data_IF_307222393533
#
_entry.id   IF_307222393533
#
_cell.length_a   1.000
_cell.length_b   1.000
_cell.length_c   1.000
_cell.angle_alpha   90.00
_cell.angle_beta   90.00
_cell.angle_gamma   90.00
#
_symmetry.space_group_name_H-M   'P 1'
#
loop_
_entity.id
_entity.type
_entity.pdbx_description
1 polymer ?
#
# COMPACT_ATOMS: atom_id res chain seq x y z
N UNK A 1 -43.71 12.09 -11.80
CA UNK A 1 -42.47 12.76 -12.40
C UNK A 1 -41.98 12.75 -10.91
N UNK A 2 -40.53 11.35 -11.12
CA UNK A 2 -40.00 11.04 -9.55
C UNK A 2 -38.64 12.27 -9.67
N UNK A 3 -39.13 12.84 -8.86
CA UNK A 3 -38.06 13.92 -7.96
C UNK A 3 -37.00 13.03 -6.92
N UNK A 4 -35.66 12.95 -7.23
CA UNK A 4 -34.87 12.95 -6.51
C UNK A 4 -34.68 13.58 -5.50
N UNK A 5 -35.19 13.39 -4.04
CA UNK A 5 -34.87 14.41 -3.13
C UNK A 5 -33.53 13.68 -1.87
N UNK A 6 -32.44 14.46 -1.83
CA UNK A 6 -31.47 14.19 -1.06
C UNK A 6 -32.22 13.72 0.69
N UNK A 7 -31.83 12.63 0.72
CA UNK A 7 -32.39 12.18 2.27
C UNK A 7 -31.54 12.88 3.30
N UNK A 8 -32.22 13.44 4.19
CA UNK A 8 -31.29 14.23 5.24
C UNK A 8 -31.16 13.38 6.88
N UNK A 9 -31.68 12.27 6.91
CA UNK A 9 -31.17 11.18 7.59
C UNK A 9 -31.16 10.13 7.06
N UNK A 10 -30.06 9.17 7.70
CA UNK A 10 -29.00 7.73 7.35
C UNK A 10 -30.26 7.07 7.36
N UNK A 11 -30.70 6.37 6.48
CA UNK A 11 -31.38 4.99 7.09
C UNK A 11 -30.38 3.68 7.46
N UNK A 12 -30.33 3.33 9.14
CA UNK A 12 -29.80 2.18 9.31
C UNK A 12 -29.84 0.95 9.05
N UNK A 13 -31.01 0.92 8.57
CA UNK A 13 -30.95 -0.26 7.45
C UNK A 13 -30.47 -0.04 6.38
N UNK A 14 -30.29 1.08 5.72
CA UNK A 14 -29.58 0.53 4.50
C UNK A 14 -28.24 0.50 4.48
N UNK A 15 -27.57 1.44 5.76
CA UNK A 15 -26.78 1.55 6.05
C UNK A 15 -25.62 -0.53 6.38
N UNK A 16 -26.65 -1.13 6.81
CA UNK A 16 -26.04 -2.53 6.95
C UNK A 16 -26.60 -3.37 5.22
N UNK A 17 -27.36 -3.22 5.11
CA UNK A 17 -27.42 -3.57 4.06
C UNK A 17 -26.71 -3.46 3.00
N UNK A 18 -26.53 -2.31 2.46
CA UNK A 18 -25.67 -1.51 1.64
C UNK A 18 -24.49 -2.72 1.14
N UNK A 19 -23.34 -3.18 2.55
CA UNK A 19 -22.46 -4.06 2.38
C UNK A 19 -23.21 -5.19 1.22
N UNK A 20 -24.16 -5.91 2.02
CA UNK A 20 -24.60 -7.22 2.05
C UNK A 20 -24.82 -7.35 0.30
N UNK A 21 -25.52 -6.02 -0.19
CA UNK A 21 -25.60 -5.99 -1.27
C UNK A 21 -24.67 -6.22 -2.61
N UNK A 22 -23.89 -4.93 -1.99
CA UNK A 22 -22.38 -4.91 -2.96
C UNK A 22 -22.08 -6.86 -2.85
N UNK A 23 -21.92 -7.34 -2.01
CA UNK A 23 -20.69 -8.29 -1.85
C UNK A 23 -21.92 -9.33 -2.51
N UNK A 24 -23.25 -9.40 -2.94
CA UNK A 24 -24.26 -10.21 -3.61
C UNK A 24 -24.27 -9.95 -4.77
N UNK A 25 -24.02 -8.78 -4.99
CA UNK A 25 -23.82 -7.93 -6.60
C UNK A 25 -22.42 -8.40 -7.41
N UNK A 26 -21.59 -8.38 -6.21
CA UNK A 26 -20.18 -8.76 -7.12
C UNK A 26 -20.15 -10.28 -7.35
N UNK A 27 -20.46 -11.37 -6.12
CA UNK A 27 -20.74 -12.76 -6.61
C UNK A 27 -21.37 -13.08 -7.82
N UNK A 28 -22.52 -12.53 -7.96
CA UNK A 28 -23.66 -12.17 -9.55
C UNK A 28 -22.60 -11.89 -10.46
N UNK A 29 -21.80 -10.74 -10.60
CA UNK A 29 -21.23 -10.69 -11.31
C UNK A 29 -19.55 -11.43 -11.75
N UNK A 30 -19.50 -11.48 -10.52
CA UNK A 30 -18.24 -12.61 -11.02
C UNK A 30 -18.67 -14.18 -11.35
N UNK A 31 -20.06 -14.59 -11.61
CA UNK A 31 -20.59 -15.87 -11.57
C UNK A 31 -20.83 -15.59 -13.29
N UNK A 32 -21.38 -14.51 -13.47
CA UNK A 32 -21.49 -13.70 -14.90
C UNK A 32 -20.12 -13.96 -15.92
N UNK A 33 -19.08 -13.33 -15.54
CA UNK A 33 -18.37 -13.16 -16.31
C UNK A 33 -17.42 -14.55 -15.88
N UNK A 34 -17.39 -14.94 -15.17
CA UNK A 34 -16.92 -16.28 -15.55
C UNK A 34 -17.36 -17.28 -16.50
N UNK A 35 -18.92 -17.63 -16.54
CA UNK A 35 -19.57 -18.27 -17.44
C UNK A 35 -19.29 -17.71 -19.09
N UNK A 36 -19.73 -16.30 -18.79
CA UNK A 36 -18.78 -16.36 -20.79
C UNK A 36 -17.36 -16.76 -20.61
N UNK A 37 -16.62 -16.54 -19.66
CA UNK A 37 -15.35 -17.07 -20.42
C UNK A 37 -14.99 -18.45 -19.96
N UNK A 38 -16.47 -19.09 -20.50
CA UNK A 38 -16.07 -20.74 -20.36
C UNK A 38 -15.65 -21.25 -19.19
N UNK A 39 -15.67 -20.64 -18.51
CA UNK A 39 -14.96 -21.40 -16.55
C UNK A 39 -16.25 -21.81 -15.95
N UNK A 40 -15.86 -22.76 -15.10
CA UNK A 40 -17.14 -23.01 -14.10
C UNK A 40 -17.09 -21.71 -13.13
N UNK A 41 -17.98 -21.44 -12.66
CA UNK A 41 -18.43 -20.29 -12.28
C UNK A 41 -17.93 -20.19 -10.02
N UNK A 42 -18.21 -21.73 -9.91
CA UNK A 42 -18.49 -21.96 -8.69
C UNK A 42 -16.76 -22.36 -8.16
N UNK A 43 -16.28 -23.18 -8.97
CA UNK A 43 -15.00 -23.84 -8.97
C UNK A 43 -13.76 -22.02 -9.15
N UNK A 44 -14.36 -21.38 -9.94
CA UNK A 44 -13.70 -20.14 -9.90
C UNK A 44 -13.70 -19.24 -8.76
N UNK A 45 -14.87 -19.19 -8.71
CA UNK A 45 -15.21 -18.47 -7.20
C UNK A 45 -14.56 -18.93 -5.90
N UNK A 46 -14.41 -20.26 -5.53
CA UNK A 46 -13.85 -21.20 -4.77
C UNK A 46 -12.27 -20.88 -4.64
N UNK A 47 -11.75 -20.90 -5.50
CA UNK A 47 -10.71 -21.06 -5.75
C UNK A 47 -9.75 -19.23 -5.88
N UNK A 48 -10.67 -18.21 -5.94
CA UNK A 48 -10.49 -16.81 -5.30
C UNK A 48 -10.39 -16.74 -4.02
N UNK A 49 -11.50 -16.81 -3.29
CA UNK A 49 -11.85 -16.76 -1.80
C UNK A 49 -11.59 -17.40 -1.24
N UNK A 50 -11.78 -18.88 -1.37
CA UNK A 50 -11.62 -19.65 -0.49
C UNK A 50 -10.73 -20.45 -0.25
N UNK A 51 -10.00 -20.65 -1.34
CA UNK A 51 -8.66 -21.74 -1.31
C UNK A 51 -7.75 -20.71 -0.75
N UNK A 52 -7.52 -19.73 -0.82
CA UNK A 52 -6.23 -19.16 -0.15
C UNK A 52 -6.55 -19.12 0.96
N UNK A 53 -7.95 -19.29 1.82
CA UNK A 53 -7.98 -19.45 3.35
C UNK A 53 -7.84 -20.76 3.75
N UNK A 54 -7.60 -21.75 2.82
CA UNK A 54 -7.64 -23.46 3.18
C UNK A 54 -6.61 -23.77 3.37
N UNK A 55 -5.15 -23.10 2.61
CA UNK A 55 -3.40 -23.76 3.04
C UNK A 55 -2.93 -22.50 3.60
N UNK A 56 -2.32 -23.57 4.34
CA UNK A 56 -0.94 -22.33 5.00
C UNK A 56 -0.13 -21.72 4.85
N UNK A 57 0.75 -21.98 3.10
CA UNK A 57 1.02 -21.10 2.18
C UNK A 57 0.08 -19.92 1.68
N UNK A 58 -1.34 -20.48 1.47
CA UNK A 58 -2.25 -19.74 0.99
C UNK A 58 -2.46 -18.25 1.89
N UNK A 59 -2.49 -18.34 3.64
CA UNK A 59 -2.72 -17.90 4.59
C UNK A 59 -1.42 -16.42 4.87
N UNK A 60 -0.20 -17.48 4.71
CA UNK A 60 1.08 -16.72 4.57
C UNK A 60 1.23 -15.89 3.03
N UNK A 61 0.59 -16.15 2.06
CA UNK A 61 1.25 -15.05 1.21
C UNK A 61 0.14 -14.21 1.38
N UNK A 62 -0.86 -14.06 1.63
CA UNK A 62 -2.40 -13.12 2.33
C UNK A 62 -1.03 -12.36 3.64
N UNK A 63 -0.82 -12.63 4.56
CA UNK A 63 0.02 -11.64 4.93
C UNK A 63 1.03 -11.26 4.58
N UNK A 64 1.55 -11.54 3.51
CA UNK A 64 2.50 -11.21 3.05
C UNK A 64 1.96 -9.86 2.42
N UNK A 65 1.22 -10.01 1.44
CA UNK A 65 0.45 -9.25 0.26
C UNK A 65 -0.17 -7.82 1.48
N UNK A 66 -0.76 -8.24 2.57
CA UNK A 66 -1.28 -7.66 3.42
C UNK A 66 -0.13 -6.53 4.31
N UNK A 67 0.92 -6.76 4.42
CA UNK A 67 1.96 -6.19 5.10
C UNK A 67 2.12 -5.11 4.57
N UNK A 68 2.67 -4.54 3.27
CA UNK A 68 3.40 -3.10 2.48
C UNK A 68 1.10 -2.52 3.28
N UNK A 69 0.19 -3.08 3.24
CA UNK A 69 -1.18 -2.38 2.85
C UNK A 69 -1.08 -1.71 3.87
N UNK A 70 -0.99 -3.02 5.22
CA UNK A 70 -0.70 -2.00 6.93
C UNK A 70 -0.12 -1.02 7.26
N UNK A 71 1.02 -1.31 6.62
CA UNK A 71 1.96 0.35 6.95
C UNK A 71 1.21 1.31 5.94
N UNK A 72 1.13 1.32 4.98
CA UNK A 72 0.86 2.64 4.42
C UNK A 72 -0.60 2.90 4.70
N UNK A 73 -1.65 2.41 5.54
CA UNK A 73 -2.79 2.36 6.12
C UNK A 73 -2.50 3.17 7.68
N UNK A 74 -0.82 2.94 8.13
CA UNK A 74 -1.39 3.27 9.16
C UNK A 74 -0.52 4.67 9.23
N UNK A 75 0.51 4.95 8.13
CA UNK A 75 0.74 6.20 8.18
C UNK A 75 -0.41 6.92 7.51
N UNK A 76 -1.05 6.86 6.70
CA UNK A 76 -2.38 7.40 6.21
C UNK A 76 -3.20 7.87 7.16
N UNK A 77 -3.74 7.09 8.16
CA UNK A 77 -4.42 7.65 9.49
C UNK A 77 -4.12 8.22 10.07
N UNK A 78 -2.91 8.82 10.36
CA UNK A 78 -2.13 9.81 11.07
C UNK A 78 -2.75 11.30 9.82
N UNK A 79 -2.44 11.25 8.77
CA UNK A 79 -2.56 12.24 7.61
C UNK A 79 -4.23 12.45 7.63
N UNK A 80 -5.26 11.65 7.82
CA UNK A 80 -6.38 11.71 7.65
C UNK A 80 -6.59 12.90 9.20
N UNK A 81 -6.31 12.29 10.51
CA UNK A 81 -6.48 12.87 11.57
C UNK A 81 -6.10 13.98 11.57
N UNK A 82 -5.14 14.59 10.43
CA UNK A 82 -4.85 15.67 10.60
C UNK A 82 -5.41 16.78 9.59
N UNK A 83 -6.37 15.95 8.65
CA UNK A 83 -7.35 16.43 7.65
C UNK A 83 -6.69 16.58 6.26
N UNK A 84 -5.24 16.07 6.05
CA UNK A 84 -4.16 15.84 4.82
C UNK A 84 -4.54 14.50 4.47
N UNK A 85 -4.76 15.22 2.92
CA UNK A 85 -5.25 13.53 1.89
C UNK A 85 -4.33 13.35 1.43
N UNK A 86 -3.60 12.35 1.48
CA UNK A 86 -2.30 11.89 1.03
C UNK A 86 -3.17 10.77 -0.39
N UNK A 87 -3.23 11.07 -1.04
CA UNK A 87 -3.99 9.91 -2.46
C UNK A 87 -2.28 9.28 -3.08
N UNK A 88 -1.26 9.88 -2.92
CA UNK A 88 0.18 9.71 -3.43
C UNK A 88 0.98 8.53 -2.51
N UNK A 89 0.42 7.72 -1.34
CA UNK A 89 0.63 6.53 -1.27
C UNK A 89 1.40 5.53 -1.59
N UNK A 90 0.86 5.44 -3.02
CA UNK A 90 1.13 4.08 -3.97
C UNK A 90 3.11 4.74 -4.35
N UNK A 91 2.78 6.24 -4.92
CA UNK A 91 4.48 6.76 -5.19
C UNK A 91 5.32 6.46 -4.16
N UNK A 92 5.01 6.99 -3.02
CA UNK A 92 5.63 7.24 -2.51
C UNK A 92 6.30 5.80 -1.33
N UNK A 93 5.72 4.33 -1.61
CA UNK A 93 5.92 2.70 -1.69
C UNK A 93 6.77 2.30 -2.75
N UNK A 94 6.25 3.30 -3.90
CA UNK A 94 7.43 2.48 -5.39
C UNK A 94 8.86 3.64 -5.14
N UNK A 95 8.77 4.62 -4.62
CA UNK A 95 10.02 5.40 -4.72
C UNK A 95 10.67 5.15 -3.54
N UNK A 96 10.29 4.77 -2.24
CA UNK A 96 11.04 3.77 -1.21
C UNK A 96 11.61 2.21 -1.91
N UNK A 97 10.79 1.83 -2.80
CA UNK A 97 11.11 0.51 -3.16
C UNK A 97 12.39 1.07 -4.11
N UNK A 98 12.12 2.09 -5.03
CA UNK A 98 12.84 2.56 -5.80
C UNK A 98 14.36 2.58 -5.24
N UNK A 99 14.48 3.26 -4.40
CA UNK A 99 15.45 3.93 -3.43
C UNK A 99 16.29 2.78 -2.74
N UNK A 100 15.13 1.62 -2.35
CA UNK A 100 15.62 0.86 -1.27
C UNK A 100 16.39 -0.22 -2.13
N UNK A 101 15.80 -0.85 -3.17
CA UNK A 101 16.34 -1.84 -4.16
C UNK A 101 17.20 -1.27 -4.81
N UNK A 102 17.52 0.04 -5.48
CA UNK A 102 18.79 0.63 -5.91
C UNK A 102 20.09 0.68 -5.07
N UNK A 103 20.14 0.67 -4.08
CA UNK A 103 20.67 0.43 -2.80
C UNK A 103 20.97 -1.20 -3.08
N UNK A 104 20.05 -2.06 -2.43
CA UNK A 104 20.60 -3.16 -2.49
C UNK A 104 21.17 -3.95 -4.50
N UNK A 105 20.79 -3.30 -5.44
CA UNK A 105 21.86 -3.48 -6.34
C UNK A 105 22.88 -3.32 -6.54
N UNK A 106 23.18 -1.93 -6.07
CA UNK A 106 24.61 -1.17 -5.72
C UNK A 106 25.25 -2.28 -4.59
N UNK A 107 24.52 -2.54 -3.87
CA UNK A 107 25.59 -3.34 -2.43
C UNK A 107 25.36 -4.79 -2.91
N UNK A 108 25.01 -5.21 -4.25
CA UNK A 108 25.33 -6.68 -4.16
C UNK A 108 26.07 -7.62 -4.12
N UNK A 109 27.21 -7.29 -4.43
CA UNK A 109 28.53 -8.25 -4.24
C UNK A 109 28.99 -8.39 -2.60
N UNK A 110 28.10 -7.00 -1.60
CA UNK A 110 29.21 -6.95 -0.98
C UNK A 110 28.24 -8.05 0.77
N UNK A 111 29.00 -8.89 0.62
CA UNK A 111 28.35 -9.44 1.79
C UNK A 111 28.81 -9.17 3.80
N UNK A 112 27.73 -7.99 4.08
CA UNK A 112 27.94 -7.72 5.18
C UNK A 112 26.64 -7.34 5.84
N UNK A 113 26.25 -7.40 7.15
CA UNK A 113 24.99 -7.35 7.53
C UNK A 113 24.70 -5.95 8.03
N UNK A 114 25.52 -4.80 7.58
CA UNK A 114 25.12 -3.74 7.29
C UNK A 114 24.39 -3.52 5.76
N UNK A 115 24.49 -3.98 4.96
CA UNK A 115 23.19 -3.90 3.66
C UNK A 115 22.11 -3.84 3.98
N UNK A 116 21.14 -4.76 4.46
CA UNK A 116 19.99 -4.80 5.07
C UNK A 116 19.45 -3.31 5.74
N UNK A 117 20.27 -3.01 6.87
CA UNK A 117 20.15 -1.73 7.34
C UNK A 117 19.95 -0.96 6.49
N UNK A 118 20.97 -0.20 5.50
CA UNK A 118 21.49 0.70 4.17
C UNK A 118 20.12 0.43 3.08
N UNK A 119 19.70 -0.60 3.15
CA UNK A 119 18.76 -0.71 2.15
C UNK A 119 17.15 -0.23 2.92
N UNK A 120 16.92 -0.54 3.90
CA UNK A 120 16.01 0.21 5.04
C UNK A 120 15.57 1.77 4.81
N UNK A 121 17.06 2.31 4.99
CA UNK A 121 17.12 3.01 5.85
C UNK A 121 16.74 4.53 4.18
N UNK A 122 17.74 3.46 2.87
CA UNK A 122 17.48 4.10 1.84
C UNK A 122 15.78 4.27 1.26
N UNK A 123 15.49 3.03 1.46
CA UNK A 123 13.91 2.99 1.38
C UNK A 123 12.93 3.94 2.22
N UNK A 124 13.32 4.55 3.30
CA UNK A 124 12.88 5.26 4.00
C UNK A 124 12.58 6.34 3.44
N UNK A 125 13.98 6.70 3.26
CA UNK A 125 14.40 8.32 2.83
C UNK A 125 13.92 8.18 1.25
N UNK A 126 13.70 7.15 0.65
CA UNK A 126 13.15 7.62 -0.43
C UNK A 126 11.48 7.72 -0.71
N UNK A 127 11.03 7.30 -0.11
CA UNK A 127 9.76 7.26 0.03
C UNK A 127 9.21 8.39 1.13
N UNK A 128 9.87 9.17 2.05
CA UNK A 128 10.09 10.10 3.11
C UNK A 128 10.34 11.53 1.49
N UNK A 129 11.36 11.47 1.02
CA UNK A 129 11.44 12.77 0.09
C UNK A 129 10.51 12.83 -1.35
N UNK A 130 9.84 11.72 -1.76
CA UNK A 130 9.28 11.63 -2.46
C UNK A 130 7.76 12.63 -1.80
N UNK A 131 7.53 12.06 -0.42
CA UNK A 131 5.99 12.80 0.21
C UNK A 131 6.52 13.70 0.44
N UNK A 132 7.97 14.72 0.70
CA UNK A 132 7.58 15.75 0.92
C UNK A 132 7.25 16.93 -0.43
N UNK A 133 7.49 16.47 -1.31
CA UNK A 133 6.80 17.61 -3.01
C UNK A 133 5.93 17.29 -2.52
N UNK A 134 4.65 17.10 -2.25
CA UNK A 134 3.04 17.55 -2.69
C UNK A 134 3.11 18.28 -1.09
N UNK A 135 4.24 18.10 0.39
CA UNK A 135 3.89 18.55 1.33
C UNK A 135 4.22 19.75 1.26
N UNK A 136 5.36 20.25 0.52
CA UNK A 136 6.37 21.43 0.10
C UNK A 136 5.34 22.24 -0.72
N UNK A 137 4.39 21.25 -1.98
CA UNK A 137 3.61 22.42 -2.71
C UNK A 137 2.40 22.99 -2.24
N UNK A 138 2.04 22.12 -1.45
CA UNK A 138 0.47 22.68 -0.19
C UNK A 138 1.30 23.64 0.63
N UNK A 139 2.47 23.39 1.11
CA UNK A 139 2.52 24.83 2.13
C UNK A 139 3.44 26.17 1.32
N UNK A 140 4.07 25.94 0.10
CA UNK A 140 4.86 27.22 -0.36
C UNK A 140 3.59 27.82 -1.07
N UNK A 141 2.96 26.61 -2.42
CA UNK A 141 1.96 27.78 -3.48
C UNK A 141 0.73 27.18 -3.13
N UNK A 142 0.33 26.79 -2.10
CA UNK A 142 -1.83 26.16 -1.73
C UNK A 142 -1.81 25.78 -2.70
N UNK A 143 -0.80 24.37 -3.33
CA UNK A 143 -1.78 23.42 -4.36
C UNK A 143 -2.06 22.48 -3.74
N UNK A 144 -3.21 21.70 -4.94
CA UNK A 144 -4.44 20.88 -4.04
C UNK A 144 -3.19 19.44 -4.11
N UNK A 145 -3.00 19.19 -2.66
CA UNK A 145 -2.38 17.79 -1.91
C UNK A 145 -2.80 16.29 -3.02
N UNK A 146 -3.77 16.48 -3.47
CA UNK A 146 -4.75 15.45 -3.52
C UNK A 146 -4.12 15.06 -4.78
N UNK A 147 -4.53 16.43 -5.67
CA UNK A 147 -4.12 16.30 -7.11
C UNK A 147 -2.43 15.58 -7.24
N UNK A 148 -2.07 16.63 -6.76
CA UNK A 148 -0.16 16.85 -6.86
C UNK A 148 0.46 15.36 -6.58
N UNK A 149 -0.47 14.62 -5.15
CA UNK A 149 0.36 13.69 -4.96
C UNK A 149 -0.47 12.27 -5.47
N UNK A 150 -1.51 12.24 -6.33
CA UNK A 150 -1.85 11.49 -7.20
C UNK A 150 -1.20 11.54 -8.64
N UNK A 151 -0.39 12.68 -9.05
CA UNK A 151 0.06 12.81 -10.20
C UNK A 151 1.59 12.66 -9.90
N UNK A 152 1.72 12.20 -8.82
CA UNK A 152 3.32 11.95 -8.11
C UNK A 152 3.61 10.29 -8.18
N UNK A 153 2.22 9.86 -7.83
CA UNK A 153 2.13 8.12 -8.01
C UNK A 153 2.54 7.72 -9.63
N UNK A 154 1.86 8.57 -10.71
CA UNK A 154 2.17 7.94 -11.79
C UNK A 154 3.76 8.52 -12.08
N UNK A 155 4.17 9.20 -11.96
CA UNK A 155 5.64 9.66 -12.02
C UNK A 155 6.60 8.36 -11.47
N UNK A 156 6.35 8.00 -10.61
CA UNK A 156 7.05 6.71 -9.83
C UNK A 156 6.88 6.25 -10.55
N UNK A 157 5.72 5.03 -10.96
CA UNK A 157 5.28 4.42 -11.84
C UNK A 157 6.23 4.28 -13.17
N UNK A 158 6.37 5.47 -13.47
CA UNK A 158 6.96 5.36 -15.05
C UNK A 158 8.52 5.56 -14.50
N UNK A 159 9.14 5.87 -13.53
CA UNK A 159 10.33 5.86 -13.09
C UNK A 159 10.54 4.46 -12.97
N UNK A 160 9.89 3.74 -12.24
CA UNK A 160 9.86 2.31 -11.60
C UNK A 160 10.13 1.56 -13.29
N UNK A 161 9.02 1.87 -14.42
CA UNK A 161 9.06 1.58 -15.61
C UNK A 161 10.33 1.35 -16.41
N UNK A 162 10.85 2.88 -16.39
CA UNK A 162 11.95 3.12 -16.87
C UNK A 162 13.33 2.04 -16.42
N UNK A 163 13.91 2.38 -15.01
CA UNK A 163 14.77 1.43 -14.84
C UNK A 163 14.48 0.27 -14.91
N UNK A 164 13.52 -0.78 -14.58
CA UNK A 164 13.68 -2.55 -14.66
C UNK A 164 13.10 -2.73 -16.51
N UNK A 165 13.16 -1.76 -17.33
CA UNK A 165 13.12 -1.65 -18.38
C UNK A 165 14.55 -0.97 -19.09
N UNK A 166 15.77 -0.64 -18.58
CA UNK A 166 16.32 0.01 -18.84
C UNK A 166 17.72 -0.39 -18.09
N UNK A 167 18.25 1.16 -17.04
CA UNK A 167 19.20 0.67 -16.53
C UNK A 167 19.49 -0.28 -15.70
N UNK A 168 18.52 -1.23 -14.80
CA UNK A 168 18.30 -2.13 -13.79
C UNK A 168 17.53 -3.71 -14.32
N UNK A 169 17.42 -3.82 -15.67
CA UNK A 169 17.36 -4.50 -16.24
C UNK A 169 18.32 -5.72 -16.28
N UNK A 170 17.72 -7.19 -15.96
CA UNK A 170 18.52 -8.33 -15.65
C UNK A 170 19.18 -8.39 -16.75
N UNK A 171 20.27 -8.61 -17.61
CA UNK A 171 20.75 -9.35 -18.43
C UNK A 171 20.38 -11.10 -19.14
N UNK A 172 19.72 -11.63 -17.65
CA UNK A 172 19.76 -13.27 -18.07
C UNK A 172 18.28 -12.89 -17.84
N UNK A 173 17.73 -12.41 -17.99
CA UNK A 173 16.28 -12.32 -17.64
C UNK A 173 14.98 -12.66 -18.98
N UNK A 174 15.80 -13.03 -19.67
CA UNK A 174 14.59 -13.37 -21.19
C UNK A 174 14.67 -12.25 -21.43
N UNK A 175 14.76 -10.93 -21.77
CA UNK A 175 14.26 -9.99 -21.84
C UNK A 175 12.82 -9.42 -20.91
N UNK A 176 12.20 -9.89 -19.96
CA UNK A 176 11.49 -9.61 -19.07
C UNK A 176 11.97 -8.35 -18.13
N UNK A 177 10.49 -7.26 -18.29
CA UNK A 177 11.12 -6.21 -17.17
C UNK A 177 11.19 -6.23 -15.32
N UNK A 178 12.40 -6.98 -15.50
CA UNK A 178 12.99 -7.29 -13.83
C UNK A 178 14.57 -6.82 -13.80
N UNK A 179 14.42 -6.43 -12.44
CA UNK A 179 16.04 -6.29 -12.07
C UNK A 179 16.85 -7.72 -11.56
N UNK A 180 18.06 -7.09 -11.81
CA UNK A 180 18.80 -8.78 -10.63
C UNK A 180 18.34 -9.44 -9.73
N UNK A 181 18.74 -10.37 -9.24
CA UNK A 181 17.79 -10.87 -7.89
C UNK A 181 18.66 -10.13 -7.21
N UNK A 182 18.41 -9.90 -5.89
CA UNK A 182 19.26 -8.95 -4.61
C UNK A 182 19.65 -10.19 -3.75
N UNK A 183 20.69 -9.80 -2.97
CA UNK A 183 21.51 -10.98 -2.46
C UNK A 183 20.73 -11.26 -0.83
N UNK A 184 20.94 -12.48 -0.40
CA UNK A 184 20.86 -12.66 0.94
C UNK A 184 20.65 -11.72 1.87
N UNK A 185 21.71 -10.82 1.65
CA UNK A 185 22.02 -9.74 2.78
C UNK A 185 21.26 -8.53 2.58
N UNK A 186 20.26 -8.46 1.66
CA UNK A 186 19.74 -7.50 0.90
C UNK A 186 18.24 -7.49 1.98
N UNK A 187 17.95 -8.98 2.07
CA UNK A 187 16.97 -9.52 2.02
C UNK A 187 16.25 -9.64 3.96
N UNK A 188 15.11 -9.61 3.81
CA UNK A 188 14.48 -9.60 5.47
C UNK A 188 14.57 -11.14 6.05
N UNK A 189 14.78 -11.51 6.96
CA UNK A 189 14.63 -12.75 7.50
C UNK A 189 13.21 -13.55 7.24
N UNK A 190 13.70 -14.76 6.52
CA UNK A 190 12.26 -15.58 6.44
C UNK A 190 11.30 -16.04 7.96
N UNK A 191 10.32 -15.59 8.39
CA UNK A 191 9.76 -16.30 9.42
C UNK A 191 9.60 -17.87 9.60
N UNK A 192 9.15 -18.14 8.13
CA UNK A 192 8.31 -19.73 8.46
C UNK A 192 9.38 -20.44 7.04
N UNK A 193 9.74 -21.41 7.20
CA UNK A 193 10.44 -22.10 6.00
C UNK A 193 9.74 -22.78 4.88
N UNK A 194 9.88 -22.67 3.77
CA UNK A 194 8.97 -22.73 2.75
C UNK A 194 7.93 -22.04 2.40
N UNK A 195 7.69 -20.27 2.84
CA UNK A 195 6.86 -19.67 2.88
C UNK A 195 7.58 -18.25 2.42
N UNK A 196 7.21 -17.07 1.94
CA UNK A 196 7.64 -15.81 2.00
C UNK A 196 7.25 -14.75 2.88
N UNK A 197 6.83 -15.34 4.20
CA UNK A 197 6.33 -14.32 5.53
C UNK A 197 7.84 -14.48 6.13
N UNK A 198 7.97 -12.69 5.97
CA UNK A 198 9.22 -12.19 6.49
C UNK A 198 8.96 -11.30 7.57
N UNK A 199 10.17 -11.15 8.20
CA UNK A 199 10.25 -10.02 9.80
C UNK A 199 9.46 -8.66 8.99
N UNK A 200 9.05 -8.34 8.23
CA UNK A 200 8.60 -6.97 7.66
C UNK A 200 7.31 -7.07 8.11
N UNK A 201 6.03 -8.45 8.41
CA UNK A 201 4.97 -8.71 8.69
C UNK A 201 5.15 -8.08 10.43
N UNK A 202 6.09 -8.30 11.14
CA UNK A 202 6.40 -7.90 12.04
C UNK A 202 6.79 -6.48 12.66
N UNK A 203 7.08 -6.28 11.76
CA UNK A 203 7.79 -4.35 11.81
C UNK A 203 5.92 -3.72 11.08
N UNK A 204 4.96 -4.01 10.29
CA UNK A 204 4.23 -3.62 10.06
C UNK A 204 2.97 -3.72 11.29
N UNK A 205 3.12 -4.99 11.74
CA UNK A 205 2.10 -5.36 13.56
C UNK A 205 2.62 -3.99 14.60
N UNK A 206 3.84 -3.72 14.78
CA UNK A 206 4.58 -2.89 15.14
C UNK A 206 4.14 -1.68 15.19
N UNK A 207 4.44 -1.50 13.90
CA UNK A 207 3.61 -0.30 13.60
C UNK A 207 2.02 0.71 13.56
N UNK A 208 1.53 -0.52 13.56
CA UNK A 208 -0.02 -0.17 14.15
C UNK A 208 0.18 -0.26 15.53
N UNK A 209 0.60 -0.99 16.51
CA UNK A 209 0.57 -0.38 18.05
C UNK A 209 1.31 0.78 18.26
N UNK A 210 2.48 1.38 17.47
CA UNK A 210 2.95 2.72 17.91
C UNK A 210 2.01 3.46 17.36
N UNK A 211 1.60 3.63 16.06
CA UNK A 211 1.10 4.66 15.78
C UNK A 211 -0.92 4.74 16.51
N UNK A 212 -1.34 3.46 16.94
CA UNK A 212 -2.11 3.43 17.94
C UNK A 212 -2.06 3.89 19.20
N UNK A 213 -1.04 3.47 19.88
CA UNK A 213 -0.56 5.07 21.57
C UNK A 213 -0.35 5.82 21.25
N UNK A 214 0.36 6.21 20.11
CA UNK A 214 0.70 7.61 19.46
C UNK A 214 -0.87 8.18 19.58
N UNK A 215 -2.06 8.22 18.99
CA UNK A 215 -2.81 8.56 18.73
C UNK A 215 -4.07 8.81 19.75
N UNK A 216 -3.87 7.75 20.60
CA UNK A 216 -4.96 7.16 21.37
C UNK A 216 -4.53 7.79 23.09
N UNK A 217 -3.03 7.88 23.13
CA UNK A 217 -2.52 8.20 24.64
C UNK A 217 -1.63 9.42 24.31
N UNK A 218 -1.18 10.50 23.45
CA UNK A 218 -0.72 11.27 23.29
C UNK A 218 -1.31 12.58 23.06
N UNK A 219 -1.02 13.91 23.74
CA UNK A 219 -1.02 14.87 23.25
C UNK A 219 -1.17 15.79 21.94
N UNK A 220 -0.19 15.14 21.16
CA UNK A 220 -0.17 15.48 19.54
C UNK A 220 -1.08 15.11 19.04
N UNK A 221 -2.96 14.78 19.04
CA UNK A 221 -3.97 14.83 18.55
C UNK A 221 -4.82 15.48 19.49
N UNK A 222 -4.12 16.10 20.37
CA UNK A 222 -5.35 17.47 21.44
C UNK A 222 -5.03 18.49 19.82
N UNK A 223 -3.96 19.08 19.51
CA UNK A 223 -3.50 19.77 18.88
C UNK A 223 -4.18 19.58 17.63
N UNK A 224 -4.60 18.92 16.92
CA UNK A 224 -5.42 18.66 15.21
C UNK A 224 -6.43 19.13 16.07
N UNK A 225 -7.56 18.59 16.89
CA UNK A 225 -8.54 19.06 17.11
C UNK A 225 -8.90 20.61 17.93
N UNK A 226 -7.99 21.24 17.63
CA UNK A 226 -8.16 22.27 18.11
C UNK A 226 -7.99 23.68 17.60
N UNK A 227 -7.46 23.35 16.22
CA UNK A 227 -7.93 24.44 15.24
C UNK A 227 -8.36 24.79 14.37
N UNK A 228 -9.85 24.57 14.25
CA UNK A 228 -10.86 25.02 12.87
C UNK A 228 -11.66 25.91 13.78
N UNK A 229 -11.10 27.26 13.83
CA UNK A 229 -12.01 27.95 14.59
C UNK A 229 -13.32 28.23 13.47
N UNK A 230 -14.32 27.65 13.94
CA UNK A 230 -15.77 28.14 13.25
C UNK A 230 -15.66 29.67 13.52
N UNK A 231 -14.86 30.07 12.20
CA UNK A 231 -15.36 31.32 11.47
C UNK A 231 -17.00 31.22 10.96
N UNK A 232 -17.87 31.76 10.77
CA UNK A 232 -19.16 31.94 10.57
C UNK A 232 -19.22 32.62 8.79
#
# INVERSE_FOLDING_TARGET
MFTLERRVEQSKSWLALSPIMAIVLTILSGIIIFSVLDKDPWMSLYTFFIQPLTTGFGVTELIVKATPLILIGVGLSIGFKANVWNIGAEGQFTMGAIAGGGTALFLNTQESFLVLPAVLLMGILGGVVWGMIPAFLKTKFNANEILTSLMLSYVALLILSYLVHGPWRDPGGYNFPESEIFSDFAMLPILLEGTRLNLGTGFALLSVLIIYILLSRTVSVSYTHLTLPTNA
#
